data_IF_917900982321
#
_entry.id   IF_917900982321
#
_cell.length_a   1.000
_cell.length_b   1.000
_cell.length_c   1.000
_cell.angle_alpha   90.00
_cell.angle_beta   90.00
_cell.angle_gamma   90.00
#
_symmetry.space_group_name_H-M   'P 1'
#
loop_
_entity.id
_entity.type
_entity.pdbx_description
1 polymer ?
#
# COMPACT_ATOMS: atom_id res chain seq x y z
N UNK A 1 51.40 35.37 -25.24
CA UNK A 1 51.80 34.18 -25.80
C UNK A 1 53.08 33.57 -25.01
N UNK A 2 52.99 32.11 -24.66
CA UNK A 2 53.79 31.40 -24.19
C UNK A 2 53.77 31.11 -22.36
N UNK A 3 54.19 30.40 -21.79
CA UNK A 3 54.26 30.08 -20.43
C UNK A 3 55.34 29.39 -20.00
N UNK A 4 55.62 29.99 -18.55
CA UNK A 4 56.65 28.60 -18.14
C UNK A 4 57.04 28.71 -16.87
N UNK A 5 56.64 27.82 -15.88
CA UNK A 5 57.28 27.02 -14.70
C UNK A 5 58.29 28.18 -14.08
N UNK A 6 58.05 27.95 -12.30
CA UNK A 6 58.63 27.62 -11.56
C UNK A 6 57.89 27.49 -10.24
N UNK A 7 57.70 25.78 -10.00
CA UNK A 7 58.49 24.88 -9.11
C UNK A 7 58.89 25.00 -7.88
N UNK A 8 57.67 24.31 -6.86
CA UNK A 8 57.67 23.56 -5.58
C UNK A 8 58.49 24.20 -4.53
N UNK A 9 58.46 24.64 -3.06
CA UNK A 9 58.72 23.44 -2.07
C UNK A 9 57.56 23.59 -1.14
N UNK A 10 57.82 22.73 -0.33
CA UNK A 10 57.01 22.27 0.55
C UNK A 10 57.06 22.56 2.14
N UNK A 11 55.94 22.80 2.87
CA UNK A 11 56.24 22.92 4.23
C UNK A 11 55.01 22.14 5.03
N UNK A 12 55.08 21.16 5.76
CA UNK A 12 53.88 20.32 6.34
C UNK A 12 54.22 21.22 7.21
N UNK A 13 52.49 21.74 8.09
CA UNK A 13 52.25 21.57 9.44
C UNK A 13 50.71 21.09 9.99
N UNK A 14 50.59 20.27 10.85
CA UNK A 14 49.67 19.78 10.78
C UNK A 14 48.61 20.75 11.88
N UNK A 15 47.11 21.30 11.55
CA UNK A 15 46.38 21.10 13.10
C UNK A 15 44.98 21.21 12.62
N UNK A 16 44.91 19.81 13.30
CA UNK A 16 43.33 19.90 13.28
C UNK A 16 42.02 19.93 14.06
N UNK A 17 41.09 20.28 13.01
CA UNK A 17 40.61 20.93 13.49
C UNK A 17 38.69 20.04 13.47
N UNK A 18 38.15 19.71 13.78
CA UNK A 18 36.97 18.51 13.87
C UNK A 18 35.98 19.60 13.46
N UNK A 19 35.92 19.30 12.57
CA UNK A 19 33.93 19.43 11.88
C UNK A 19 33.29 18.21 12.00
N UNK A 20 32.86 18.11 13.07
CA UNK A 20 31.27 17.40 13.48
C UNK A 20 30.43 17.96 12.43
N UNK A 21 30.10 17.65 10.83
CA UNK A 21 28.80 17.59 10.54
C UNK A 21 28.07 16.96 11.08
N UNK A 22 26.92 16.92 11.74
CA UNK A 22 25.87 16.38 12.08
C UNK A 22 25.37 16.15 11.01
N UNK A 23 25.17 15.03 9.93
CA UNK A 23 24.10 14.79 9.08
C UNK A 23 23.40 14.51 9.95
N UNK A 24 22.18 15.20 10.16
CA UNK A 24 21.05 15.03 10.37
C UNK A 24 20.20 14.23 9.67
N UNK A 25 19.79 12.91 9.74
CA UNK A 25 18.90 12.05 9.38
C UNK A 25 17.62 12.49 9.93
N UNK A 26 16.85 12.94 8.64
CA UNK A 26 15.23 13.41 8.96
C UNK A 26 14.98 11.83 9.49
N UNK A 27 15.01 11.18 10.35
CA UNK A 27 14.23 9.37 10.78
C UNK A 27 12.75 10.57 10.84
N UNK A 28 11.80 10.12 9.64
CA UNK A 28 10.69 10.22 9.94
C UNK A 28 9.80 9.40 11.39
N UNK A 29 9.88 9.72 12.09
CA UNK A 29 9.25 8.83 13.48
C UNK A 29 8.03 8.65 13.45
N UNK A 30 7.49 7.50 13.14
CA UNK A 30 6.11 7.30 13.15
C UNK A 30 5.98 7.05 14.52
N UNK A 31 4.76 7.84 15.21
CA UNK A 31 4.53 7.17 16.75
C UNK A 31 4.00 5.60 16.64
N UNK A 32 4.65 4.75 17.79
CA UNK A 32 4.25 3.51 17.71
C UNK A 32 2.94 3.91 18.94
N UNK A 33 1.96 3.78 18.55
CA UNK A 33 0.74 3.31 19.29
C UNK A 33 0.82 2.18 20.34
N UNK A 34 0.77 2.09 21.20
CA UNK A 34 0.67 0.98 22.11
C UNK A 34 0.06 0.01 22.28
N UNK A 35 0.83 -1.30 21.79
CA UNK A 35 -0.04 -2.19 21.76
C UNK A 35 -0.48 -2.58 23.49
N UNK A 36 -1.46 -3.32 23.94
CA UNK A 36 -2.06 -3.64 24.68
C UNK A 36 -1.78 -5.00 24.25
N UNK A 37 -1.79 -6.17 25.32
CA UNK A 37 -1.70 -7.18 25.49
C UNK A 37 -3.29 -8.04 26.16
N UNK A 38 -3.62 -8.61 25.03
CA UNK A 38 -4.75 -9.60 25.41
C UNK A 38 -4.34 -10.97 26.30
N UNK A 39 -4.63 -11.15 27.27
CA UNK A 39 -4.16 -12.83 27.03
C UNK A 39 -4.96 -13.98 26.87
N UNK A 40 -4.11 -15.07 26.46
CA UNK A 40 -5.19 -16.04 26.15
C UNK A 40 -5.11 -16.76 26.84
N UNK A 41 -6.88 -17.20 26.83
CA UNK A 41 -7.39 -18.38 27.43
C UNK A 41 -8.84 -18.28 27.15
N UNK A 42 -8.95 -19.49 26.09
CA UNK A 42 -10.24 -19.85 25.46
C UNK A 42 -10.81 -20.59 26.28
N UNK A 43 -12.17 -20.53 25.91
CA UNK A 43 -12.91 -22.26 25.87
C UNK A 43 -13.49 -22.08 24.16
N UNK A 44 -13.23 -23.50 23.15
CA UNK A 44 -14.07 -23.84 22.23
C UNK A 44 -15.48 -23.16 21.99
N UNK A 45 -15.70 -22.86 20.97
CA UNK A 45 -16.95 -22.59 20.74
C UNK A 45 -17.64 -23.68 20.06
N UNK A 46 -19.05 -23.69 19.77
CA UNK A 46 -19.82 -24.89 19.51
C UNK A 46 -20.22 -24.12 18.01
N UNK A 47 -20.16 -24.74 17.23
CA UNK A 47 -20.42 -24.02 15.88
C UNK A 47 -21.58 -23.26 15.81
N UNK A 48 -21.60 -22.28 14.91
CA UNK A 48 -22.41 -20.87 14.35
C UNK A 48 -21.84 -20.33 13.16
N UNK A 49 -22.32 -20.33 12.40
CA UNK A 49 -22.23 -19.85 10.92
C UNK A 49 -22.68 -18.40 11.06
N UNK A 50 -22.01 -17.54 11.09
CA UNK A 50 -22.75 -16.05 10.97
C UNK A 50 -20.94 -15.08 10.40
N UNK A 51 -21.80 -14.29 9.81
CA UNK A 51 -21.06 -13.58 8.86
C UNK A 51 -19.59 -12.96 9.23
N UNK A 52 -18.52 -13.62 8.92
CA UNK A 52 -16.98 -12.89 9.53
C UNK A 52 -16.96 -11.69 8.36
N UNK A 53 -16.76 -10.55 8.87
CA UNK A 53 -15.72 -9.29 7.96
C UNK A 53 -14.43 -10.72 7.74
N UNK A 54 -14.33 -11.66 7.09
CA UNK A 54 -13.51 -11.91 6.93
C UNK A 54 -12.26 -11.11 5.61
N UNK A 55 -10.76 -10.81 6.42
CA UNK A 55 -10.14 -10.60 5.88
C UNK A 55 -9.86 -11.60 4.48
N UNK A 56 -10.12 -11.01 3.44
CA UNK A 56 -10.29 -12.06 2.28
C UNK A 56 -9.03 -12.70 2.28
N UNK A 57 -8.74 -13.89 2.36
CA UNK A 57 -7.50 -14.98 2.56
C UNK A 57 -6.90 -14.58 1.16
N UNK A 58 -5.77 -14.69 1.70
CA UNK A 58 -5.18 -14.58 -0.08
C UNK A 58 -5.10 -15.60 -0.74
N UNK A 59 -4.82 -15.33 -2.16
CA UNK A 59 -5.01 -16.32 -3.52
C UNK A 59 -4.35 -17.53 -2.75
N UNK A 60 -4.81 -18.68 -2.54
CA UNK A 60 -4.01 -19.77 -2.84
C UNK A 60 -2.99 -19.67 -3.27
N UNK A 61 -2.28 -19.49 -4.17
CA UNK A 61 -1.15 -19.04 -5.14
C UNK A 61 -0.17 -18.40 -4.65
N UNK A 62 -0.63 -16.83 -4.30
CA UNK A 62 -0.59 -16.14 -3.80
C UNK A 62 0.89 -16.75 -2.17
N UNK A 63 -0.27 -17.75 -1.54
CA UNK A 63 0.57 -18.69 -0.50
C UNK A 63 1.74 -19.25 -0.94
N UNK A 64 1.40 -20.13 -1.82
CA UNK A 64 2.36 -21.07 -2.24
C UNK A 64 3.74 -20.22 -3.00
N UNK A 65 3.75 -19.38 -3.34
CA UNK A 65 4.43 -18.06 -3.85
C UNK A 65 5.88 -17.87 -2.53
N UNK A 66 4.92 -17.27 -1.71
CA UNK A 66 5.39 -16.88 -0.25
C UNK A 66 5.96 -18.06 0.69
N UNK A 67 5.31 -19.61 0.43
CA UNK A 67 6.55 -20.69 0.44
C UNK A 67 7.53 -21.00 0.10
N UNK A 68 7.51 -21.10 -1.65
CA UNK A 68 8.87 -20.80 -2.04
C UNK A 68 9.63 -20.04 -2.28
N UNK A 69 9.66 -18.55 -1.74
CA UNK A 69 10.23 -17.52 -1.28
C UNK A 69 11.04 -17.78 0.19
N UNK A 70 10.02 -18.34 1.06
CA UNK A 70 10.75 -18.80 2.22
C UNK A 70 11.93 -20.18 2.31
N UNK A 71 11.96 -20.62 1.13
CA UNK A 71 12.65 -21.86 0.98
C UNK A 71 13.89 -21.57 0.59
N UNK A 72 14.02 -20.32 -0.59
CA UNK A 72 15.16 -19.71 -1.47
C UNK A 72 16.18 -19.69 -0.44
N UNK A 73 17.80 -19.63 -1.03
CA UNK A 73 19.11 -19.23 -0.51
C UNK A 73 18.43 -17.54 -0.81
N UNK A 74 19.42 -16.70 0.24
CA UNK A 74 19.12 -14.87 0.20
C UNK A 74 19.53 -14.47 -1.10
N UNK A 75 20.18 -15.29 -2.57
CA UNK A 75 20.24 -14.20 -3.39
C UNK A 75 19.28 -14.25 -4.43
N UNK A 76 18.98 -15.88 -4.73
CA UNK A 76 17.16 -15.94 -5.21
C UNK A 76 15.95 -15.58 -4.49
N UNK A 77 16.23 -15.50 -3.01
CA UNK A 77 15.03 -14.81 -2.59
C UNK A 77 14.88 -13.30 -3.10
N UNK A 78 16.00 -12.46 -2.81
CA UNK A 78 15.94 -11.51 -3.38
C UNK A 78 15.36 -10.91 -5.22
N UNK A 79 16.45 -11.61 -5.68
CA UNK A 79 15.84 -11.39 -7.04
C UNK A 79 14.39 -12.16 -7.46
N UNK A 80 14.16 -12.97 -7.08
CA UNK A 80 12.78 -13.48 -6.99
C UNK A 80 11.49 -12.45 -6.65
N UNK A 81 11.53 -12.38 -5.50
CA UNK A 81 10.95 -11.35 -4.97
C UNK A 81 10.91 -10.21 -5.96
N UNK A 82 11.98 -9.37 -6.09
CA UNK A 82 12.08 -8.27 -6.42
C UNK A 82 11.11 -8.42 -8.23
N UNK A 83 11.14 -9.19 -8.65
CA UNK A 83 11.20 -9.71 -10.18
C UNK A 83 9.45 -9.64 -9.99
N UNK A 84 8.82 -10.28 -9.19
CA UNK A 84 7.33 -10.35 -8.78
C UNK A 84 6.54 -9.18 -8.15
N UNK A 85 7.47 -8.14 -7.16
CA UNK A 85 7.06 -7.41 -6.71
C UNK A 85 7.00 -5.95 -7.82
N UNK A 86 7.86 -5.87 -8.28
CA UNK A 86 7.88 -4.63 -9.44
C UNK A 86 6.60 -5.18 -10.63
N UNK A 87 6.35 -6.44 -11.20
CA UNK A 87 5.26 -7.19 -11.43
C UNK A 87 3.57 -6.64 -11.02
N UNK A 88 3.73 -7.09 -9.86
CA UNK A 88 2.51 -6.43 -9.29
C UNK A 88 2.21 -4.91 -9.09
N UNK A 89 3.13 -4.09 -8.69
CA UNK A 89 2.92 -2.66 -8.08
C UNK A 89 2.12 -1.96 -9.63
N UNK A 90 2.97 -3.01 -10.86
CA UNK A 90 2.66 -1.92 -12.41
C UNK A 90 1.30 -2.70 -12.30
N UNK A 91 0.94 -3.78 -12.31
CA UNK A 91 -0.98 -4.19 -12.17
C UNK A 91 -1.46 -3.01 -11.39
N UNK A 92 -1.11 -2.56 -9.75
CA UNK A 92 -2.10 -1.71 -9.69
C UNK A 92 -1.76 -0.66 -9.89
N UNK A 93 -0.87 -0.16 -10.32
CA UNK A 93 -0.64 1.24 -10.93
C UNK A 93 -1.84 1.55 -12.76
N UNK A 94 -1.96 -0.14 -13.30
CA UNK A 94 -3.05 -0.20 -14.69
C UNK A 94 -4.43 0.05 -13.88
N UNK A 95 -4.81 -0.46 -12.63
CA UNK A 95 -5.76 -0.67 -12.00
C UNK A 95 -6.29 0.41 -11.54
N UNK A 96 -5.58 1.34 -11.07
CA UNK A 96 -5.65 2.90 -10.62
C UNK A 96 -5.78 3.97 -12.05
N UNK A 97 -5.31 3.78 -13.08
CA UNK A 97 -5.29 4.16 -14.01
C UNK A 97 -6.88 4.19 -14.77
N UNK A 98 -7.36 3.07 -14.38
CA UNK A 98 -8.58 2.70 -14.95
C UNK A 98 -9.43 3.57 -14.11
N UNK A 99 -9.22 3.10 -12.40
CA UNK A 99 -10.40 3.76 -11.59
C UNK A 99 -10.41 5.33 -11.65
N UNK A 100 -9.34 6.32 -12.41
CA UNK A 100 -8.70 7.61 -12.52
C UNK A 100 -9.90 7.89 -13.81
N UNK A 101 -10.07 7.30 -14.74
CA UNK A 101 -10.45 7.14 -15.78
C UNK A 101 -12.26 7.38 -15.75
N UNK A 102 -12.31 6.17 -14.77
CA UNK A 102 -13.57 5.67 -15.06
C UNK A 102 -15.00 5.29 -13.70
N UNK A 103 -14.06 5.37 -13.03
CA UNK A 103 -14.67 5.64 -11.57
C UNK A 103 -15.43 7.27 -11.52
N UNK A 104 -15.95 7.30 -10.10
CA UNK A 104 -16.84 8.27 -10.00
C UNK A 104 -16.74 8.91 -8.40
N UNK A 105 -16.59 8.20 -7.93
CA UNK A 105 -16.04 8.66 -6.25
C UNK A 105 -15.18 9.51 -6.21
N UNK A 106 -15.16 10.58 -5.77
CA UNK A 106 -14.23 11.75 -5.92
C UNK A 106 -12.74 10.91 -4.88
N UNK A 107 -13.36 10.42 -3.80
CA UNK A 107 -11.96 9.79 -3.18
C UNK A 107 -11.64 8.99 -3.22
N UNK A 108 -12.14 7.98 -4.14
CA UNK A 108 -11.75 6.61 -4.27
C UNK A 108 -10.45 7.18 -5.80
N UNK A 109 -10.96 8.08 -6.59
CA UNK A 109 -10.26 8.53 -8.01
C UNK A 109 -9.08 9.36 -6.88
N UNK A 110 -9.30 9.97 -6.32
CA UNK A 110 -7.61 10.84 -5.47
C UNK A 110 -7.34 9.38 -5.09
N UNK A 111 -7.38 8.52 -4.36
CA UNK A 111 -6.75 7.34 -3.89
C UNK A 111 -5.67 6.61 -5.12
N UNK A 112 -6.59 6.51 -6.11
CA UNK A 112 -6.09 5.76 -7.16
C UNK A 112 -4.57 6.86 -7.55
N UNK A 113 -5.24 8.20 -7.76
CA UNK A 113 -4.39 9.01 -8.22
C UNK A 113 -2.57 9.26 -7.35
N UNK A 114 -2.96 8.59 -6.19
CA UNK A 114 -1.75 8.25 -5.19
C UNK A 114 -1.14 6.51 -5.22
N UNK A 115 -1.77 6.07 -5.72
CA UNK A 115 -1.60 4.56 -6.23
C UNK A 115 -0.79 4.80 -7.06
N UNK A 116 -1.38 5.48 -7.99
CA UNK A 116 -0.42 5.61 -9.81
C UNK A 116 1.07 5.83 -9.25
N UNK A 117 1.53 7.40 -8.33
CA UNK A 117 2.28 7.77 -7.76
C UNK A 117 3.37 6.74 -6.99
N UNK A 118 2.33 6.35 -5.76
CA UNK A 118 3.86 5.81 -5.10
C UNK A 118 4.12 4.54 -5.41
N UNK A 119 3.08 3.68 -5.98
CA UNK A 119 3.27 2.12 -6.57
C UNK A 119 4.47 2.46 -7.64
N UNK A 120 4.20 3.24 -8.81
CA UNK A 120 5.27 3.42 -9.76
C UNK A 120 6.32 4.17 -9.21
N UNK A 121 6.85 4.56 -8.11
CA UNK A 121 8.29 4.66 -7.79
C UNK A 121 8.74 3.47 -7.23
N UNK A 122 7.49 2.97 -6.48
CA UNK A 122 8.19 1.26 -5.65
C UNK A 122 8.18 0.37 -6.98
N UNK A 123 7.97 0.39 -8.20
CA UNK A 123 7.89 -0.08 -9.05
C UNK A 123 9.60 -0.16 -9.89
N UNK A 124 9.80 1.13 -10.16
CA UNK A 124 10.93 1.95 -10.12
C UNK A 124 12.02 1.71 -9.21
N UNK A 125 12.43 1.65 -8.28
CA UNK A 125 12.86 1.23 -6.62
C UNK A 125 12.96 -0.34 -6.89
N UNK A 126 12.29 -0.93 -7.25
CA UNK A 126 12.34 -2.51 -7.65
C UNK A 126 13.30 -2.74 -8.86
N UNK A 127 13.27 -1.58 -9.94
CA UNK A 127 14.17 -1.92 -10.69
C UNK A 127 15.50 -1.56 -10.54
N UNK A 128 15.48 -0.45 -10.20
CA UNK A 128 16.99 0.11 -9.79
C UNK A 128 17.63 -0.95 -9.10
N UNK A 129 17.15 -1.50 -7.70
CA UNK A 129 17.38 -2.58 -6.86
C UNK A 129 18.03 -3.75 -8.06
N UNK A 130 17.67 -4.40 -8.48
CA UNK A 130 17.53 -5.71 -9.62
C UNK A 130 19.04 -5.09 -10.69
N UNK A 131 18.86 -4.01 -10.96
CA UNK A 131 20.43 -3.52 -11.67
C UNK A 131 21.37 -3.60 -10.80
N UNK A 132 21.35 -2.68 -10.20
CA UNK A 132 22.24 -2.21 -9.16
C UNK A 132 23.27 -3.01 -8.59
N UNK A 133 22.13 -4.42 -7.71
CA UNK A 133 22.38 -5.26 -6.89
C UNK A 133 23.08 -6.10 -7.89
N UNK A 134 22.43 -6.68 -8.83
CA UNK A 134 22.37 -7.89 -9.25
C UNK A 134 22.91 -8.09 -11.05
N UNK A 135 22.59 -6.33 -11.54
CA UNK A 135 22.82 -6.18 -12.94
C UNK A 135 21.79 -6.95 -13.73
N UNK A 136 20.51 -7.14 -13.22
CA UNK A 136 19.49 -8.04 -14.10
C UNK A 136 18.18 -6.72 -14.39
N UNK A 137 17.75 -7.50 -15.67
CA UNK A 137 16.21 -6.59 -15.56
C UNK A 137 15.19 -7.28 -14.77
N UNK A 138 13.64 -7.05 -14.64
CA UNK A 138 13.05 -7.85 -13.96
C UNK A 138 12.69 -9.39 -14.40
N UNK A 139 12.63 -9.32 -15.75
CA UNK A 139 11.99 -10.01 -17.15
C UNK A 139 13.68 -10.88 -16.54
N UNK A 140 14.89 -10.92 -16.69
CA UNK A 140 16.12 -11.85 -16.47
C UNK A 140 15.85 -11.98 -15.26
N UNK A 141 15.38 -11.57 -13.86
CA UNK A 141 14.98 -11.93 -12.50
C UNK A 141 14.07 -13.39 -12.36
N UNK A 142 12.78 -12.85 -13.23
CA UNK A 142 11.98 -13.98 -13.42
C UNK A 142 12.18 -15.02 -14.10
N UNK A 143 12.87 -15.22 -15.37
CA UNK A 143 13.75 -15.66 -16.28
C UNK A 143 14.72 -16.88 -15.21
N UNK A 144 15.26 -16.12 -14.52
CA UNK A 144 16.49 -17.29 -13.61
C UNK A 144 15.74 -17.80 -12.39
N UNK A 145 15.09 -17.37 -12.23
CA UNK A 145 14.28 -17.98 -10.58
C UNK A 145 13.73 -19.19 -11.00
N UNK A 146 13.93 -20.21 -9.71
CA UNK A 146 13.97 -21.61 -9.78
C UNK A 146 12.50 -21.94 -10.77
N UNK A 147 12.38 -23.42 -11.03
CA UNK A 147 11.33 -23.60 -11.43
C UNK A 147 10.15 -23.25 -11.39
N UNK A 148 10.06 -24.15 -9.75
CA UNK A 148 8.84 -23.84 -8.86
C UNK A 148 8.37 -22.32 -8.55
N UNK A 149 9.30 -21.63 -8.38
CA UNK A 149 9.19 -20.27 -8.28
C UNK A 149 8.39 -18.78 -9.65
N UNK A 150 8.79 -19.49 -10.66
CA UNK A 150 8.43 -19.42 -12.19
C UNK A 150 7.58 -19.53 -12.73
N UNK A 151 6.76 -20.76 -12.36
CA UNK A 151 5.22 -21.64 -12.47
C UNK A 151 4.15 -20.50 -11.33
N UNK A 152 4.59 -20.46 -10.21
CA UNK A 152 3.92 -19.92 -9.26
C UNK A 152 3.95 -18.34 -9.39
N UNK A 153 4.74 -17.55 -9.95
CA UNK A 153 5.00 -16.38 -10.79
C UNK A 153 4.07 -16.04 -11.72
N UNK A 154 4.36 -16.88 -12.70
CA UNK A 154 3.48 -17.26 -13.80
C UNK A 154 2.31 -17.28 -13.74
N UNK A 155 1.69 -17.89 -12.85
CA UNK A 155 0.38 -18.37 -12.32
C UNK A 155 -0.75 -16.64 -12.10
N UNK A 156 0.03 -16.47 -10.70
CA UNK A 156 -0.50 -14.85 -10.69
C UNK A 156 -0.30 -14.12 -11.14
N UNK A 157 0.90 -13.68 -12.37
CA UNK A 157 0.31 -12.98 -13.67
C UNK A 157 -0.40 -13.09 -14.21
N UNK A 158 -1.02 -14.28 -14.51
CA UNK A 158 -2.23 -14.52 -15.35
C UNK A 158 -3.34 -14.39 -14.63
N UNK A 159 -3.69 -14.40 -13.27
CA UNK A 159 -4.66 -14.19 -12.28
C UNK A 159 -5.17 -12.70 -12.16
N UNK A 160 -3.32 -11.94 -12.23
CA UNK A 160 -3.55 -10.52 -12.06
C UNK A 160 -4.29 -9.99 -13.31
N UNK A 161 -3.52 -10.85 -14.78
CA UNK A 161 -3.89 -10.15 -15.60
C UNK A 161 -5.42 -10.03 -16.25
N UNK A 162 -6.10 -11.61 -15.57
CA UNK A 162 -7.68 -11.76 -15.70
C UNK A 162 -8.42 -10.71 -15.13
N UNK A 163 -8.01 -10.33 -13.93
CA UNK A 163 -8.59 -9.33 -13.32
C UNK A 163 -8.25 -8.01 -13.84
N UNK A 164 -7.63 -7.42 -14.31
CA UNK A 164 -7.05 -6.15 -14.61
C UNK A 164 -8.52 -6.37 -16.27
N UNK A 165 -8.14 -7.43 -17.33
CA UNK A 165 -9.14 -7.59 -18.13
C UNK A 165 -10.89 -7.59 -17.65
N UNK A 166 -11.22 -7.73 -16.81
CA UNK A 166 -12.24 -8.20 -16.43
C UNK A 166 -12.51 -7.07 -15.57
N UNK A 167 -12.02 -6.08 -14.76
CA UNK A 167 -12.37 -4.58 -15.02
C UNK A 167 -12.13 -3.93 -16.04
N UNK A 168 -11.71 -4.02 -16.78
CA UNK A 168 -12.33 -3.40 -18.07
C UNK A 168 -13.35 -3.42 -18.93
N UNK A 169 -13.94 -4.29 -18.34
CA UNK A 169 -15.37 -5.07 -18.66
C UNK A 169 -16.45 -4.11 -17.69
N UNK A 170 -16.04 -3.63 -16.84
CA UNK A 170 -17.11 -2.81 -16.07
C UNK A 170 -17.29 -1.69 -16.69
N UNK A 171 -18.66 -1.15 -16.74
CA UNK A 171 -18.81 0.08 -16.81
C UNK A 171 -18.64 0.98 -16.06
N UNK A 172 -18.24 2.48 -16.76
CA UNK A 172 -18.09 3.60 -16.05
C UNK A 172 -18.79 4.30 -14.91
N UNK A 173 -18.81 4.25 -14.00
CA UNK A 173 -19.70 4.85 -12.77
C UNK A 173 -19.42 4.03 -11.36
N UNK A 174 -20.64 4.52 -10.23
CA UNK A 174 -20.57 4.05 -9.07
C UNK A 174 -19.80 2.28 -8.49
N UNK A 175 -20.33 1.31 -9.68
CA UNK A 175 -20.28 -0.44 -9.87
C UNK A 175 -18.89 -0.04 -10.23
N UNK A 176 -18.16 0.83 -11.05
CA UNK A 176 -16.33 0.93 -11.25
C UNK A 176 -15.88 1.07 -9.76
N UNK A 177 -15.92 2.04 -9.42
CA UNK A 177 -15.42 2.27 -7.78
C UNK A 177 -15.29 1.15 -7.11
N UNK A 178 -17.10 0.17 -6.76
CA UNK A 178 -16.83 -1.17 -6.07
C UNK A 178 -15.79 -2.09 -6.71
N UNK A 179 -16.32 -2.21 -7.97
CA UNK A 179 -15.38 -3.48 -8.74
C UNK A 179 -13.56 -2.79 -8.52
N UNK A 180 -13.57 -2.02 -7.93
CA UNK A 180 -11.97 -1.79 -8.03
C UNK A 180 -11.40 -1.72 -6.61
N UNK A 181 -11.49 -1.41 -5.94
CA UNK A 181 -12.20 -1.89 -4.31
C UNK A 181 -11.67 -3.06 -3.91
N UNK A 182 -12.91 -3.83 -4.61
CA UNK A 182 -12.74 -5.28 -4.01
C UNK A 182 -11.59 -5.63 -4.43
N UNK A 183 -11.38 -5.51 -6.28
CA UNK A 183 -9.69 -5.87 -6.12
C UNK A 183 -8.29 -5.97 -5.77
N UNK A 184 -8.63 -4.52 -5.59
CA UNK A 184 -7.30 -3.40 -5.11
C UNK A 184 -7.39 -4.47 -3.21
N UNK A 185 -8.64 -5.00 -2.77
CA UNK A 185 -8.25 -5.21 -1.60
C UNK A 185 -7.75 -6.78 -1.34
N UNK A 186 -8.32 -8.02 -2.60
CA UNK A 186 -8.08 -9.43 -2.86
C UNK A 186 -6.57 -8.91 -3.39
N UNK A 187 -5.95 -8.19 -4.09
CA UNK A 187 -4.51 -7.68 -4.33
C UNK A 187 -3.34 -7.92 -3.51
N UNK A 188 -3.94 -6.47 -2.46
CA UNK A 188 -2.87 -6.21 -1.17
C UNK A 188 -2.93 -7.45 -0.48
N UNK A 189 -3.95 -8.19 -0.06
CA UNK A 189 -4.23 -9.21 1.19
C UNK A 189 -2.97 -10.32 0.35
N UNK A 190 -2.80 -10.72 -0.97
CA UNK A 190 -2.16 -11.95 -1.63
C UNK A 190 -0.57 -11.28 -1.73
N UNK A 191 -0.43 -9.76 -2.07
CA UNK A 191 0.86 -9.08 -1.80
C UNK A 191 0.99 -9.45 -0.65
N UNK A 192 1.02 -9.44 1.07
CA UNK A 192 1.08 -9.34 1.87
C UNK A 192 1.69 -10.80 2.64
N UNK A 193 1.54 -11.62 1.88
CA UNK A 193 2.11 -12.82 2.06
C UNK A 193 3.27 -13.23 1.89
N UNK A 194 3.97 -12.16 0.71
CA UNK A 194 5.06 -12.59 -0.02
C UNK A 194 6.20 -11.71 0.84
N UNK A 195 6.16 -10.79 1.87
CA UNK A 195 6.78 -10.07 2.71
C UNK A 195 7.70 -10.45 3.57
N UNK A 196 7.36 -11.64 4.33
CA UNK A 196 7.98 -12.33 5.78
C UNK A 196 9.37 -12.48 5.04
N UNK A 197 9.24 -13.31 4.29
CA UNK A 197 10.62 -14.03 3.89
C UNK A 197 11.81 -12.84 3.38
N UNK A 198 11.33 -12.18 2.54
CA UNK A 198 12.77 -11.19 2.49
C UNK A 198 12.89 -9.94 3.45
N UNK A 199 11.86 -9.52 4.46
CA UNK A 199 11.65 -8.78 5.76
C UNK A 199 13.21 -9.33 6.67
N UNK A 200 12.73 -11.09 6.88
CA UNK A 200 13.82 -11.55 7.88
C UNK A 200 14.91 -12.33 7.35
N UNK A 201 15.45 -12.09 5.87
CA UNK A 201 16.38 -13.01 5.33
C UNK A 201 17.19 -12.18 3.90
N UNK A 202 16.79 -10.73 3.31
CA UNK A 202 16.99 -10.48 2.80
C UNK A 202 18.47 -10.20 2.70
N UNK A 203 19.75 -9.77 2.42
CA UNK A 203 20.90 -9.74 2.43
C UNK A 203 21.28 -8.00 2.64
N UNK A 204 20.73 -7.28 1.22
CA UNK A 204 20.45 -5.33 1.49
C UNK A 204 19.61 -5.48 2.68
N UNK A 205 19.91 -4.38 3.37
CA UNK A 205 19.17 -4.11 4.78
C UNK A 205 17.91 -3.15 3.95
N UNK A 206 18.67 -2.33 2.95
CA UNK A 206 17.41 -1.53 2.09
C UNK A 206 16.11 -2.24 1.60
N UNK A 207 16.12 -3.68 1.60
CA UNK A 207 15.51 -4.62 0.93
C UNK A 207 14.58 -5.24 2.27
N UNK A 208 15.12 -5.55 3.24
CA UNK A 208 14.58 -5.12 4.48
C UNK A 208 13.62 -4.89 4.94
N UNK A 209 13.96 -3.76 5.01
CA UNK A 209 13.30 -2.38 6.15
C UNK A 209 12.03 -1.78 4.92
N UNK A 210 12.01 -1.84 3.37
CA UNK A 210 11.23 -2.00 2.89
C UNK A 210 9.98 -3.17 2.32
N UNK A 211 10.43 -4.18 3.01
CA UNK A 211 9.82 -5.17 3.21
C UNK A 211 8.39 -4.93 4.09
N UNK A 212 9.21 -4.70 5.42
CA UNK A 212 8.87 -4.56 6.68
C UNK A 212 7.55 -2.85 6.52
N UNK A 213 8.13 -2.28 5.65
CA UNK A 213 7.18 -0.80 5.37
C UNK A 213 6.42 -1.34 4.46
N UNK A 214 6.51 -1.97 3.48
CA UNK A 214 5.32 -2.88 2.39
C UNK A 214 4.45 -3.19 3.17
N UNK A 215 4.52 -3.96 4.02
CA UNK A 215 3.63 -4.61 4.51
C UNK A 215 2.56 -3.96 5.32
N UNK A 216 2.95 -3.22 6.46
CA UNK A 216 2.54 -2.07 6.94
C UNK A 216 1.72 -1.17 6.15
N UNK A 217 2.32 -0.76 4.58
CA UNK A 217 1.30 0.07 3.86
C UNK A 217 0.21 -0.35 3.24
N UNK A 218 0.81 -1.83 2.65
CA UNK A 218 -0.82 -2.88 2.29
C UNK A 218 -1.64 -3.29 3.41
N UNK A 219 -1.31 -2.69 4.53
CA UNK A 219 -2.47 -3.09 5.51
C UNK A 219 -2.91 -2.22 5.84
N UNK A 220 -2.84 -0.69 5.82
CA UNK A 220 -3.29 0.65 6.16
C UNK A 220 -3.95 0.69 4.83
N UNK A 221 -3.54 0.17 3.61
CA UNK A 221 -4.09 0.34 1.85
C UNK A 221 -5.59 -0.96 2.62
N UNK A 222 -5.34 -1.82 2.55
CA UNK A 222 -6.51 -2.57 2.49
C UNK A 222 -8.07 -1.95 3.87
N UNK A 223 -7.42 -1.70 4.91
CA UNK A 223 -8.27 -0.92 5.75
C UNK A 223 -8.91 0.31 5.61
N UNK A 224 -8.55 1.34 4.31
CA UNK A 224 -9.47 2.22 3.99
C UNK A 224 -9.99 1.41 3.08
N UNK A 225 -9.57 0.58 2.25
CA UNK A 225 -10.75 0.28 0.84
C UNK A 225 -11.77 -0.54 1.71
N UNK A 226 -11.22 -1.53 2.85
CA UNK A 226 -12.90 -2.06 3.22
C UNK A 226 -13.46 -1.20 4.39
N UNK A 227 -13.31 0.05 4.69
CA UNK A 227 -13.53 1.10 5.09
C UNK A 227 -14.96 1.65 4.31
N UNK A 228 -14.17 2.56 3.27
CA UNK A 228 -15.08 2.95 1.91
C UNK A 228 -16.10 1.87 1.64
N UNK A 229 -15.89 0.44 1.54
CA UNK A 229 -17.05 -0.57 0.90
C UNK A 229 -17.89 -0.93 2.13
N UNK A 230 -17.85 -0.36 3.25
CA UNK A 230 -18.54 -0.70 4.07
C UNK A 230 -19.60 0.58 4.38
N UNK A 231 -18.81 1.31 4.29
CA UNK A 231 -19.90 2.70 4.07
C UNK A 231 -21.09 3.10 3.02
N UNK A 232 -20.41 2.18 1.91
CA UNK A 232 -21.47 1.88 0.67
C UNK A 232 -22.93 1.83 1.17
N UNK A 233 -22.33 0.14 2.00
CA UNK A 233 -23.28 -0.93 1.90
C UNK A 233 -24.36 -0.14 2.92
N UNK A 234 -23.70 0.53 4.14
CA UNK A 234 -24.56 1.36 5.16
C UNK A 234 -25.72 2.30 4.22
N UNK A 235 -24.85 3.04 3.47
CA UNK A 235 -25.77 4.09 2.81
C UNK A 235 -27.11 3.20 1.83
N UNK A 236 -26.48 2.17 1.21
CA UNK A 236 -27.05 1.51 0.39
C UNK A 236 -28.62 0.75 1.14
N UNK A 237 -28.61 0.12 2.36
CA UNK A 237 -29.39 0.10 3.45
C UNK A 237 -30.47 0.98 3.98
N UNK A 238 -29.84 2.42 4.23
CA UNK A 238 -30.57 3.60 4.51
C UNK A 238 -31.06 3.81 3.69
N UNK A 239 -30.75 4.03 2.47
CA UNK A 239 -31.70 4.38 1.30
C UNK A 239 -32.43 3.48 0.65
N UNK A 240 -32.83 2.34 1.11
CA UNK A 240 -33.95 0.97 0.79
C UNK A 240 -33.23 0.50 -0.27
N UNK A 241 -32.22 0.54 -1.05
CA UNK A 241 -31.43 -0.04 -2.49
C UNK A 241 -31.37 -1.70 -2.19
N UNK A 242 -30.86 -1.77 -1.08
CA UNK A 242 -30.63 -3.47 -0.65
C UNK A 242 -31.39 -3.82 0.64
N UNK A 243 -32.00 -4.58 0.50
CA UNK A 243 -32.77 -5.29 1.84
C UNK A 243 -32.24 -5.87 2.79
N UNK A 244 -32.92 -4.61 3.66
CA UNK A 244 -32.31 -5.14 4.95
C UNK A 244 -31.97 -6.61 5.36
N UNK A 245 -31.03 -7.17 6.44
CA UNK A 245 -30.94 -8.61 6.67
C UNK A 245 -32.02 -9.06 7.18
N UNK A 246 -32.67 -9.49 7.25
CA UNK A 246 -34.06 -10.35 8.14
C UNK A 246 -34.22 -10.57 9.27
N UNK A 247 -33.84 -10.06 10.46
CA UNK A 247 -33.82 -10.43 11.74
C UNK A 247 -34.72 -11.43 12.08
N UNK A 248 -33.88 -13.00 12.19
CA UNK A 248 -34.50 -13.86 12.26
C UNK A 248 -35.18 -14.03 13.52
N UNK A 249 -36.64 -14.50 13.58
CA UNK A 249 -37.90 -14.51 14.42
C UNK A 249 -37.37 -15.13 15.76
N UNK A 250 -37.30 -14.10 16.67
CA UNK A 250 -36.32 -14.23 18.16
C UNK A 250 -37.23 -15.84 18.50
N UNK A 251 -36.55 -16.60 19.07
CA UNK A 251 -37.46 -18.02 19.30
C UNK A 251 -38.22 -18.07 20.34
N UNK A 252 -39.68 -17.96 19.93
CA UNK A 252 -40.28 -18.20 21.13
C UNK A 252 -40.47 -19.15 22.10
N UNK A 253 -40.19 -19.06 23.45
CA UNK A 253 -40.29 -19.97 24.08
C UNK A 253 -38.80 -20.56 25.06
N UNK A 254 -39.02 -20.30 26.41
CA UNK A 254 -38.94 -21.02 27.15
C UNK A 254 -39.26 -20.19 28.64
N UNK A 255 -40.71 -19.62 29.10
CA UNK A 255 -40.75 -19.38 30.38
C UNK A 255 -39.85 -19.84 31.58
N UNK A 256 -39.37 -19.75 32.20
CA UNK A 256 -39.20 -19.63 33.86
C UNK A 256 -37.83 -18.56 34.47
N UNK A 257 -39.03 -17.84 35.41
CA UNK A 257 -38.63 -17.50 36.86
C UNK A 257 -37.42 -16.97 37.12
N UNK A 258 -37.53 -15.85 37.72
CA UNK A 258 -36.05 -15.29 38.66
C UNK A 258 -35.90 -13.65 38.51
N UNK A 259 -36.59 -13.20 39.61
CA UNK A 259 -36.58 -12.07 40.10
C UNK A 259 -35.55 -11.28 40.17
N UNK A 260 -35.21 -9.71 40.41
CA UNK A 260 -35.00 -8.98 41.03
C UNK A 260 -33.54 -8.26 40.86
N UNK A 261 -33.55 -7.35 40.69
CA UNK A 261 -31.87 -5.90 41.03
C UNK A 261 -32.75 -4.83 39.51
N UNK A 262 -32.57 -4.32 40.21
CA UNK A 262 -32.51 -2.59 39.95
C UNK A 262 -31.26 -2.17 40.30
N UNK A 263 -30.48 -1.47 39.08
CA UNK A 263 -29.51 -0.76 39.60
C UNK A 263 -29.36 0.38 38.18
N UNK A 264 -30.14 1.17 37.83
CA UNK A 264 -29.55 2.53 37.28
C UNK A 264 -28.13 2.82 37.24
N UNK A 265 -27.48 3.28 36.09
CA UNK A 265 -26.51 4.47 36.01
C UNK A 265 -26.22 4.43 34.53
N UNK A 266 -26.34 5.59 34.66
CA UNK A 266 -25.97 6.72 33.99
C UNK A 266 -25.11 7.22 32.78
N UNK A 267 -25.38 7.75 32.15
CA UNK A 267 -25.13 8.63 31.41
C UNK A 267 -23.64 9.18 31.74
N UNK A 268 -22.81 9.79 30.52
CA UNK A 268 -22.11 10.55 30.38
C UNK A 268 -20.30 10.50 30.06
N UNK A 269 -19.95 11.35 29.68
CA UNK A 269 -20.16 12.37 28.02
C UNK A 269 -18.82 12.42 27.19
N UNK A 270 -19.32 12.57 25.97
CA UNK A 270 -18.96 13.31 24.86
C UNK A 270 -17.87 14.41 25.11
N UNK A 271 -16.34 13.93 25.15
CA UNK A 271 -15.26 15.26 24.76
C UNK A 271 -15.38 15.45 23.50
N UNK A 272 -15.79 16.86 23.29
CA UNK A 272 -15.67 17.44 22.05
C UNK A 272 -13.43 17.83 22.16
N UNK A 273 -13.52 17.16 21.39
CA UNK A 273 -11.73 17.89 20.65
C UNK A 273 -11.91 18.35 19.59
N UNK A 274 -12.04 19.73 19.66
CA UNK A 274 -12.06 20.40 18.11
C UNK A 274 -10.01 20.79 18.09
N UNK A 275 -9.94 20.39 17.16
CA UNK A 275 -7.66 20.67 16.82
C UNK A 275 -8.27 21.37 15.45
N UNK A 276 -8.97 22.55 15.19
CA UNK A 276 -8.40 23.84 14.58
C UNK A 276 -6.73 23.72 13.49
N UNK A 277 -6.81 23.09 12.62
CA UNK A 277 -5.21 23.68 12.04
C UNK A 277 -5.36 24.34 10.67
N UNK A 278 -4.78 25.18 10.56
CA UNK A 278 -5.36 26.53 9.74
C UNK A 278 -4.94 26.23 8.20
N UNK A 279 -5.63 27.11 7.34
CA UNK A 279 -5.24 27.14 6.35
C UNK A 279 -3.99 28.02 5.83
N UNK A 280 -3.04 27.52 5.28
CA UNK A 280 -1.69 28.32 4.98
C UNK A 280 -1.73 28.65 3.16
N UNK A 281 -2.69 29.54 2.84
CA UNK A 281 -2.58 30.17 1.38
C UNK A 281 -1.48 31.09 1.56
N UNK A 282 -0.95 31.69 0.67
CA UNK A 282 0.47 32.81 0.04
C UNK A 282 1.23 32.48 0.30
N UNK A 283 2.32 32.55 -1.03
CA UNK A 283 3.30 33.76 -1.38
C UNK A 283 3.20 33.46 -3.05
N UNK A 284 2.95 34.47 -3.39
CA UNK A 284 3.01 34.62 -4.81
C UNK A 284 3.79 35.17 -5.21
N UNK A 285 4.95 34.98 -6.72
CA UNK A 285 5.86 36.01 -7.17
C UNK A 285 5.41 35.74 -8.60
N UNK A 286 4.26 36.91 -8.87
CA UNK A 286 4.28 37.16 -10.14
C UNK A 286 5.47 37.49 -10.94
N UNK A 287 5.88 37.06 -12.29
CA UNK A 287 6.65 37.97 -13.34
C UNK A 287 6.40 37.58 -14.82
N UNK A 288 5.26 38.17 -14.83
CA UNK A 288 5.03 38.55 -16.52
C UNK A 288 5.55 39.33 -17.18
N UNK A 289 6.05 38.55 -18.28
CA UNK A 289 6.24 39.35 -19.56
C UNK A 289 5.93 38.93 -20.70
N UNK A 290 5.53 39.73 -21.29
CA UNK A 290 4.56 39.41 -22.59
C UNK A 290 5.35 39.42 -24.10
N UNK A 291 4.90 38.30 -24.67
CA UNK A 291 5.12 38.08 -26.07
C UNK A 291 4.05 39.38 -26.67
N UNK A 292 5.14 40.03 -27.76
CA UNK A 292 4.69 40.85 -29.03
C UNK A 292 5.53 40.11 -29.97
N UNK A 293 4.90 39.46 -31.27
CA UNK A 293 5.04 38.99 -32.31
C UNK A 293 4.08 40.46 -33.05
N UNK A 294 5.58 41.18 -33.73
CA UNK A 294 4.47 42.06 -34.60
C UNK A 294 5.61 41.89 -36.16
N UNK A 295 5.19 41.18 -37.20
CA UNK A 295 5.77 41.46 -38.41
C UNK A 295 4.93 42.27 -39.03
N UNK A 296 5.78 43.59 -39.50
CA UNK A 296 4.90 44.25 -40.71
C UNK A 296 6.47 45.09 -41.50
N UNK A 297 6.46 44.63 -42.88
CA UNK A 297 7.01 45.08 -43.76
C UNK A 297 7.99 46.20 -43.85
N UNK A 298 8.67 46.52 -44.84
CA UNK A 298 9.28 47.55 -45.35
C UNK A 298 10.80 48.35 -45.33
N UNK A 299 11.94 48.16 -45.90
CA UNK A 299 12.85 49.17 -45.77
C UNK A 299 14.00 47.81 -46.39
#
# INVERSE_FOLDING_TARGET
>A
MAISLVRRVTVVAACTASLLLTAGTAVWSVPAAPVLAVPHGGPTPPGGDSGESAVMPADPMAYELGRILASLDAKELETTFLAQLVAQHRVVVDLAKLEVERGTDGAVRDRARALVTDQGERAEQGVKWLRDWYGLTPEQAAEKAPAEAREAMAALREGMARMVEELRGVDKGAGFDTEFARRMVSLASSAAVEFPAPQARATHPELREAAASGMTSQLTGVTALIGWLTGQVADAQENGTLPTPQTAPAPQGLAHAGAGGTQTSAALPAVAGAALFACGAGLGLTLARRRRAAAVRRG
#
